data_IF_595117767366
#
_entry.id   IF_595117767366
#
_cell.length_a   1.000
_cell.length_b   1.000
_cell.length_c   1.000
_cell.angle_alpha   90.00
_cell.angle_beta   90.00
_cell.angle_gamma   90.00
#
_symmetry.space_group_name_H-M   'P 1'
#
loop_
_entity.id
_entity.type
_entity.pdbx_description
1 polymer ?
#
# COMPACT_ATOMS: atom_id res chain seq x y z
N UNK A 1 26.52 2.95 0.67
CA UNK A 1 25.25 3.66 -0.36
C UNK A 1 24.07 2.81 -0.12
N UNK A 2 23.32 3.19 0.43
CA UNK A 2 21.39 2.87 0.39
C UNK A 2 20.54 2.76 -0.87
N UNK A 3 20.51 1.48 -1.25
CA UNK A 3 19.13 1.17 -2.58
C UNK A 3 18.10 0.88 -1.40
N UNK A 4 16.97 1.24 -2.57
CA UNK A 4 15.82 1.72 -1.55
C UNK A 4 15.17 0.94 -3.21
N UNK A 5 13.94 0.03 -2.81
CA UNK A 5 13.05 -0.07 -4.03
C UNK A 5 13.91 -0.80 -5.33
N UNK A 6 13.08 -0.05 -6.43
CA UNK A 6 12.98 0.13 -8.00
C UNK A 6 14.01 -0.70 -8.34
N UNK A 7 14.14 -2.16 -8.45
CA UNK A 7 15.23 -2.76 -9.04
C UNK A 7 15.73 -2.64 -10.47
N UNK A 8 15.17 -1.65 -11.71
CA UNK A 8 15.20 -1.70 -12.83
C UNK A 8 16.51 -0.58 -12.80
N UNK A 9 16.31 0.37 -12.08
CA UNK A 9 17.57 1.03 -11.63
C UNK A 9 18.73 0.62 -10.46
N UNK A 10 18.22 0.02 -9.71
CA UNK A 10 18.87 -0.27 -8.14
C UNK A 10 20.43 -1.40 -8.55
N UNK A 11 19.42 -1.86 -9.25
CA UNK A 11 20.38 -3.41 -9.49
C UNK A 11 21.66 -2.93 -10.62
N UNK A 12 21.70 -2.51 -11.49
CA UNK A 12 22.67 -1.65 -12.48
C UNK A 12 23.29 -0.60 -12.16
N UNK A 13 22.88 0.16 -10.34
CA UNK A 13 23.73 1.03 -9.67
C UNK A 13 24.61 0.32 -8.89
N UNK A 14 23.75 -0.65 -8.35
CA UNK A 14 24.74 -1.58 -7.29
C UNK A 14 25.81 -2.35 -7.89
N UNK A 15 25.66 -3.08 -9.15
CA UNK A 15 27.08 -3.57 -10.34
C UNK A 15 27.95 -2.44 -10.15
N UNK A 16 27.48 -0.93 -10.18
CA UNK A 16 28.92 0.11 -10.87
C UNK A 16 29.27 0.28 -9.36
N UNK A 17 28.52 -0.10 -7.96
CA UNK A 17 28.92 0.41 -6.68
C UNK A 17 30.30 -0.45 -6.10
N UNK A 18 29.59 -1.89 -7.09
CA UNK A 18 30.50 -3.51 -6.43
C UNK A 18 32.01 -3.32 -7.22
N UNK A 19 31.79 -2.83 -8.69
CA UNK A 19 33.09 -2.66 -9.45
C UNK A 19 33.90 -1.20 -9.27
N UNK A 20 33.43 -0.39 -7.85
CA UNK A 20 34.32 0.38 -7.88
C UNK A 20 34.63 0.53 -6.12
N UNK A 21 34.27 -0.74 -5.62
CA UNK A 21 34.36 -1.21 -4.31
C UNK A 21 33.66 -0.51 -3.17
N UNK A 22 32.61 0.21 -3.79
CA UNK A 22 31.58 0.47 -2.97
C UNK A 22 30.83 0.33 -1.96
N UNK A 23 30.49 0.28 -0.77
CA UNK A 23 29.76 -0.92 0.21
C UNK A 23 28.42 -0.69 -0.58
N UNK A 24 27.17 -1.22 -0.54
CA UNK A 24 25.47 -1.17 -0.67
C UNK A 24 24.81 -1.68 0.29
N UNK A 25 24.10 -1.58 0.83
CA UNK A 25 23.04 -1.95 1.37
C UNK A 25 21.61 -1.73 0.38
N UNK A 26 20.99 -3.24 0.00
CA UNK A 26 19.69 -2.25 -0.44
C UNK A 26 18.63 -3.32 0.64
N UNK A 27 17.75 -2.03 0.81
CA UNK A 27 16.52 -1.97 1.29
C UNK A 27 15.45 -1.95 0.65
N UNK A 28 14.37 -2.77 0.81
CA UNK A 28 13.27 -3.09 0.01
C UNK A 28 13.30 -3.74 -1.14
N UNK A 29 13.89 -4.82 -1.51
CA UNK A 29 15.27 -5.57 -2.04
C UNK A 29 14.33 -6.35 -3.19
N UNK A 30 14.68 -6.49 -4.61
CA UNK A 30 13.74 -7.44 -5.42
C UNK A 30 13.06 -8.27 -4.68
N UNK A 31 11.69 -8.04 -5.20
CA UNK A 31 11.03 -9.77 -4.84
C UNK A 31 11.22 -10.46 -5.15
N UNK A 32 12.10 -11.41 -4.86
CA UNK A 32 12.77 -12.35 -5.74
C UNK A 32 12.03 -13.98 -5.22
N UNK A 33 11.44 -13.87 -4.39
CA UNK A 33 10.53 -15.06 -3.87
C UNK A 33 9.34 -15.21 -5.05
N UNK A 34 8.68 -13.62 -5.86
CA UNK A 34 7.86 -13.63 -6.98
C UNK A 34 8.36 -13.82 -8.20
N UNK A 35 9.71 -13.83 -8.35
CA UNK A 35 10.22 -13.34 -9.73
C UNK A 35 11.48 -14.43 -10.16
N UNK A 36 11.59 -15.23 -9.34
CA UNK A 36 12.25 -16.75 -9.55
C UNK A 36 13.50 -16.45 -8.47
N UNK A 37 14.40 -17.31 -8.67
CA UNK A 37 15.70 -17.58 -7.47
C UNK A 37 16.96 -17.12 -7.91
N UNK A 38 17.07 -16.64 -9.26
CA UNK A 38 18.28 -16.52 -10.29
C UNK A 38 18.16 -14.92 -9.60
N UNK A 39 17.16 -14.18 -9.39
CA UNK A 39 17.31 -12.99 -9.08
C UNK A 39 17.60 -12.47 -7.73
N UNK A 40 17.74 -13.24 -6.87
CA UNK A 40 18.49 -13.56 -5.37
C UNK A 40 20.19 -13.60 -5.50
N UNK A 41 20.42 -14.54 -6.55
CA UNK A 41 21.84 -14.51 -6.52
C UNK A 41 22.61 -13.08 -6.84
N UNK A 42 21.53 -12.81 -8.17
CA UNK A 42 22.09 -11.56 -8.69
C UNK A 42 22.26 -10.89 -7.97
N UNK A 43 21.14 -10.41 -7.03
CA UNK A 43 21.41 -9.18 -5.62
C UNK A 43 22.40 -10.04 -4.58
N UNK A 44 22.64 -11.16 -4.39
CA UNK A 44 23.26 -11.71 -3.38
C UNK A 44 25.04 -11.28 -3.99
N UNK A 45 25.22 -11.55 -5.37
CA UNK A 45 26.40 -11.16 -5.36
C UNK A 45 27.05 -9.74 -5.61
N UNK A 46 25.49 -9.14 -5.54
CA UNK A 46 26.07 -7.73 -6.30
C UNK A 46 25.92 -6.35 -4.88
N UNK A 47 25.14 -7.07 -4.03
CA UNK A 47 25.50 -6.02 -3.21
C UNK A 47 26.22 -6.41 -1.72
N UNK A 48 26.16 -5.18 -0.97
CA UNK A 48 27.11 -5.82 0.52
C UNK A 48 26.66 -6.69 1.12
N UNK A 49 25.05 -5.78 1.59
CA UNK A 49 24.41 -6.21 2.58
C UNK A 49 22.75 -6.33 1.85
N UNK A 50 21.93 -7.40 1.97
CA UNK A 50 20.54 -7.30 2.35
C UNK A 50 19.60 -6.99 3.34
N UNK A 51 19.26 -5.99 3.44
CA UNK A 51 17.84 -6.01 4.37
C UNK A 51 16.59 -6.17 4.39
N UNK A 52 15.78 -7.31 4.84
CA UNK A 52 14.44 -7.98 4.15
C UNK A 52 13.98 -7.86 5.54
N UNK A 53 12.38 -7.06 4.87
CA UNK A 53 11.30 -6.60 5.45
C UNK A 53 10.43 -7.71 5.76
N UNK A 54 10.56 -8.87 5.16
CA UNK A 54 9.57 -10.17 5.22
C UNK A 54 10.63 -11.02 5.86
N UNK A 55 9.91 -11.87 6.88
CA UNK A 55 10.89 -13.56 7.35
C UNK A 55 10.54 -14.35 5.75
N UNK A 56 10.29 -14.28 5.05
CA UNK A 56 9.71 -15.51 4.29
C UNK A 56 10.96 -14.67 2.82
N UNK A 57 11.27 -13.55 3.05
CA UNK A 57 12.69 -12.55 2.05
C UNK A 57 14.02 -12.91 2.59
N UNK A 58 14.22 -12.78 4.20
CA UNK A 58 14.88 -13.35 4.47
C UNK A 58 15.41 -15.01 4.27
N UNK A 59 14.92 -15.82 4.35
CA UNK A 59 14.88 -17.16 3.70
C UNK A 59 15.71 -17.06 2.63
N UNK A 60 15.00 -16.18 1.65
CA UNK A 60 15.15 -16.79 0.21
C UNK A 60 16.97 -16.26 -0.06
N UNK A 61 17.36 -15.09 0.44
CA UNK A 61 18.20 -14.24 0.49
C UNK A 61 19.25 -14.92 0.81
N UNK A 62 18.82 -15.18 1.87
CA UNK A 62 20.13 -16.38 3.09
C UNK A 62 20.37 -17.33 2.01
N UNK A 63 19.45 -17.81 1.47
CA UNK A 63 19.78 -19.71 0.56
C UNK A 63 20.32 -19.23 -0.72
N UNK A 64 20.55 -17.37 -1.21
CA UNK A 64 21.28 -17.53 -2.41
C UNK A 64 22.24 -17.24 -2.21
N UNK A 65 22.93 -17.28 -0.83
CA UNK A 65 23.84 -16.59 -0.29
C UNK A 65 24.16 -15.26 -0.08
N UNK A 66 23.44 -14.45 0.43
CA UNK A 66 23.57 -13.00 0.68
C UNK A 66 23.80 -13.14 2.30
N UNK A 67 24.48 -11.93 2.40
CA UNK A 67 24.62 -11.37 3.84
C UNK A 67 23.09 -10.73 4.01
N UNK A 68 22.11 -11.08 4.80
CA UNK A 68 20.89 -11.19 4.89
C UNK A 68 20.79 -10.86 6.20
N UNK A 69 19.77 -9.53 6.71
CA UNK A 69 19.52 -9.25 7.79
C UNK A 69 17.77 -9.03 8.04
N UNK A 70 17.46 -9.57 8.92
CA UNK A 70 15.75 -9.23 9.27
C UNK A 70 15.37 -8.85 10.09
N UNK A 71 15.00 -7.17 9.73
CA UNK A 71 14.65 -6.05 10.61
C UNK A 71 12.94 -5.38 10.45
N UNK A 72 12.35 -6.34 9.99
CA UNK A 72 10.78 -6.27 9.94
C UNK A 72 10.66 -4.85 9.07
N UNK A 73 9.19 -5.03 8.98
CA UNK A 73 8.49 -4.30 7.91
C UNK A 73 8.00 -2.54 8.48
N UNK A 74 8.83 -1.91 8.66
CA UNK A 74 8.75 -0.07 8.46
C UNK A 74 7.01 0.13 9.44
N UNK A 75 6.49 -0.08 8.51
CA UNK A 75 4.91 -0.14 8.75
C UNK A 75 4.26 -0.22 10.21
N UNK A 76 5.01 -1.47 11.19
CA UNK A 76 4.96 -1.97 12.33
C UNK A 76 5.40 -0.88 13.35
N UNK A 77 6.30 0.31 12.59
CA UNK A 77 6.06 1.46 13.56
C UNK A 77 5.19 2.18 13.81
N UNK A 78 4.86 2.91 12.75
CA UNK A 78 4.53 4.15 11.35
C UNK A 78 2.98 3.90 11.51
N UNK A 79 2.33 2.56 11.55
CA UNK A 79 0.83 2.63 11.49
C UNK A 79 0.16 3.01 13.19
N UNK A 80 -0.62 3.62 13.39
CA UNK A 80 -0.97 4.07 14.48
C UNK A 80 -2.22 2.90 15.22
N UNK A 81 -2.18 2.72 16.09
CA UNK A 81 -2.84 1.47 17.14
C UNK A 81 -4.46 1.82 16.07
N UNK A 82 -5.38 0.50 16.00
CA UNK A 82 -6.64 1.07 15.21
C UNK A 82 -7.73 1.86 16.26
N UNK A 83 -8.10 2.83 16.02
CA UNK A 83 -9.17 3.63 16.88
C UNK A 83 -11.00 2.12 17.26
N UNK A 84 -11.22 2.17 18.13
CA UNK A 84 -12.69 1.97 18.44
C UNK A 84 -13.76 2.40 17.15
N UNK A 85 -14.20 1.36 16.41
CA UNK A 85 -14.91 1.86 15.58
C UNK A 85 -15.75 3.13 15.31
N UNK A 86 -16.82 3.13 17.01
CA UNK A 86 -17.45 4.35 16.87
C UNK A 86 -16.94 5.65 17.04
N UNK A 87 -15.48 5.78 18.12
CA UNK A 87 -14.80 6.57 17.53
C UNK A 87 -14.13 7.23 15.99
N UNK A 88 -13.89 6.42 15.82
CA UNK A 88 -13.42 6.73 14.33
C UNK A 88 -14.35 7.56 13.63
N UNK A 89 -15.58 6.80 13.84
CA UNK A 89 -16.99 7.22 13.01
C UNK A 89 -17.12 8.74 13.26
N UNK A 90 -17.07 8.85 14.67
CA UNK A 90 -17.44 10.26 15.45
C UNK A 90 -16.38 11.53 14.95
N UNK A 91 -15.04 10.76 14.89
CA UNK A 91 -14.05 11.99 14.71
C UNK A 91 -14.00 12.38 13.12
N UNK A 92 -14.42 11.30 12.21
CA UNK A 92 -14.49 11.42 10.53
C UNK A 92 -15.62 12.12 10.07
N UNK A 93 -16.88 12.11 11.34
CA UNK A 93 -18.32 12.50 11.22
C UNK A 93 -18.85 11.73 10.33
N UNK A 94 -18.81 10.47 10.12
CA UNK A 94 -19.40 9.30 9.46
C UNK A 94 -20.54 8.83 10.21
N UNK A 95 -21.64 8.07 9.31
CA UNK A 95 -22.27 7.33 9.64
C UNK A 95 -22.16 6.30 11.07
N UNK A 96 -22.88 6.12 12.55
CA UNK A 96 -22.39 5.48 13.15
C UNK A 96 -23.33 3.63 13.10
N UNK A 97 -24.45 3.91 12.70
CA UNK A 97 -25.13 2.99 12.64
C UNK A 97 -25.37 1.92 11.78
N UNK A 98 -25.00 2.54 10.27
CA UNK A 98 -25.04 1.91 8.19
C UNK A 98 -23.60 1.09 8.76
N UNK A 99 -24.06 0.03 8.07
CA UNK A 99 -22.70 -0.99 7.34
C UNK A 99 -22.00 0.51 6.69
N UNK A 100 -20.67 0.20 6.58
CA UNK A 100 -19.77 1.47 6.15
C UNK A 100 -18.37 0.14 5.51
N UNK A 101 -18.22 0.96 4.16
CA UNK A 101 -17.65 0.14 3.62
C UNK A 101 -16.23 1.38 3.15
N UNK A 102 -15.08 1.11 3.45
CA UNK A 102 -13.95 1.94 2.89
C UNK A 102 -13.38 1.35 1.46
N UNK A 103 -13.16 2.06 1.06
CA UNK A 103 -12.70 2.35 -0.28
C UNK A 103 -11.39 2.88 -0.39
N UNK A 104 -10.64 1.86 -1.15
CA UNK A 104 -8.72 2.36 -1.76
C UNK A 104 -8.91 2.38 -2.78
N UNK A 105 -9.08 3.26 -3.94
CA UNK A 105 -9.12 3.09 -4.72
C UNK A 105 -7.82 3.45 -5.77
N UNK A 106 -6.92 3.59 -4.44
CA UNK A 106 -5.02 3.98 -5.13
C UNK A 106 -4.85 5.62 -4.72
N UNK A 107 -3.54 5.59 -4.70
CA UNK A 107 -2.83 6.61 -4.36
C UNK A 107 -2.37 7.65 -6.34
N UNK A 108 -2.79 7.37 -7.12
CA UNK A 108 -2.34 7.77 -8.44
C UNK A 108 -3.92 7.70 -9.48
N UNK A 109 -3.96 9.14 -9.86
CA UNK A 109 -5.24 9.59 -10.96
C UNK A 109 -5.34 8.35 -11.27
N UNK A 110 -4.64 7.40 -12.32
CA UNK A 110 -4.83 6.56 -13.00
C UNK A 110 -6.09 5.32 -12.08
N UNK A 111 -5.51 5.29 -11.04
CA UNK A 111 -5.72 4.29 -10.34
C UNK A 111 -7.12 4.39 -9.95
N UNK A 112 -7.32 5.65 -9.75
CA UNK A 112 -8.55 6.39 -9.22
C UNK A 112 -9.76 6.31 -9.98
N UNK A 113 -9.10 6.88 -11.88
CA UNK A 113 -10.02 6.76 -12.73
C UNK A 113 -11.08 5.43 -13.00
N UNK A 114 -9.72 4.66 -12.71
CA UNK A 114 -9.90 3.29 -13.47
C UNK A 114 -11.06 2.43 -12.13
N UNK A 115 -10.45 2.02 -10.70
CA UNK A 115 -11.09 1.65 -9.93
C UNK A 115 -12.00 1.90 -8.85
N UNK A 116 -12.30 3.49 -8.50
CA UNK A 116 -13.59 4.10 -8.07
C UNK A 116 -14.90 4.22 -8.73
N UNK A 117 -14.70 4.03 -10.03
CA UNK A 117 -16.52 3.91 -10.67
C UNK A 117 -16.57 2.14 -10.84
N UNK A 118 -15.27 0.95 -10.32
CA UNK A 118 -15.93 -0.01 -10.35
C UNK A 118 -16.40 -0.52 -8.75
N UNK A 119 -15.17 0.49 -7.94
CA UNK A 119 -15.94 0.15 -6.42
C UNK A 119 -17.61 0.45 -6.41
N UNK A 120 -17.71 1.74 -6.47
CA UNK A 120 -18.80 2.40 -6.36
C UNK A 120 -19.82 1.73 -6.81
N UNK A 121 -19.90 0.75 -8.14
CA UNK A 121 -20.70 -0.19 -8.97
C UNK A 121 -21.18 -1.18 -7.90
N UNK A 122 -20.30 -1.77 -7.40
CA UNK A 122 -20.55 -2.64 -6.56
C UNK A 122 -20.67 -2.13 -4.79
N UNK A 123 -20.64 -1.16 -4.61
CA UNK A 123 -21.50 -0.73 -3.81
C UNK A 123 -22.67 -0.77 -3.62
N UNK A 124 -23.32 -0.20 -4.90
CA UNK A 124 -24.61 0.05 -5.49
C UNK A 124 -25.31 -1.31 -5.45
N UNK A 125 -24.85 -2.28 -5.43
CA UNK A 125 -25.44 -3.49 -5.77
C UNK A 125 -25.09 -4.33 -4.09
N UNK A 126 -24.52 -4.24 -3.54
CA UNK A 126 -24.58 -4.05 -1.98
C UNK A 126 -25.57 -2.86 -1.67
N UNK A 127 -26.07 -2.16 -2.01
CA UNK A 127 -27.12 -1.76 -1.06
C UNK A 127 -28.91 -1.76 -1.83
N UNK A 128 -28.75 -2.65 -2.96
CA UNK A 128 -29.41 -3.41 -3.05
C UNK A 128 -29.85 -4.86 -2.04
N UNK A 129 -28.92 -5.36 -1.63
CA UNK A 129 -28.81 -6.70 -0.91
C UNK A 129 -29.34 -5.99 1.02
N UNK A 130 -27.88 -5.04 1.51
CA UNK A 130 -28.44 -4.46 2.72
C UNK A 130 -28.47 -3.08 2.66
N UNK A 131 -29.67 -2.70 3.26
CA UNK A 131 -29.94 -1.21 3.12
C UNK A 131 -29.44 -0.47 4.16
N UNK A 132 -28.64 0.70 4.10
CA UNK A 132 -27.90 1.93 4.48
C UNK A 132 -26.71 1.57 4.62
N UNK A 133 -26.73 0.86 3.41
CA UNK A 133 -24.89 0.92 3.24
C UNK A 133 -24.26 1.94 2.67
N UNK A 134 -23.44 2.49 3.76
CA UNK A 134 -22.88 3.44 3.20
C UNK A 134 -20.81 3.42 2.46
N UNK A 135 -20.94 3.99 1.95
CA UNK A 135 -19.04 3.99 1.35
C UNK A 135 -18.00 5.42 2.01
N UNK A 136 -16.84 5.14 2.70
CA UNK A 136 -16.18 6.42 2.62
C UNK A 136 -14.99 6.03 1.88
N UNK A 137 -14.61 7.08 0.98
CA UNK A 137 -13.16 6.84 0.42
C UNK A 137 -11.46 7.51 0.98
N UNK A 138 -10.75 6.67 1.68
CA UNK A 138 -9.80 7.10 1.97
C UNK A 138 -8.88 7.26 1.05
N UNK A 139 -8.94 9.11 0.92
CA UNK A 139 -8.68 9.55 -0.40
C UNK A 139 -7.18 10.19 -0.21
N UNK A 140 -5.75 9.82 -1.13
CA UNK A 140 -4.71 10.23 -1.40
C UNK A 140 -4.73 11.86 -1.46
N UNK A 141 -3.80 12.29 -0.52
CA UNK A 141 -3.26 13.90 -0.74
C UNK A 141 -3.04 14.54 -1.92
N UNK A 142 -2.15 13.26 -2.73
CA UNK A 142 -1.69 13.46 -4.17
C UNK A 142 -2.84 13.85 -5.29
N UNK A 143 -3.89 13.60 -4.73
CA UNK A 143 -4.91 13.24 -5.76
C UNK A 143 -6.07 14.74 -5.62
N UNK A 144 -6.41 15.02 -6.23
CA UNK A 144 -7.14 16.53 -6.61
C UNK A 144 -8.84 15.68 -6.43
N UNK A 145 -9.66 17.18 -5.37
CA UNK A 145 -10.36 16.63 -5.45
C UNK A 145 -11.43 16.40 -6.73
N UNK A 146 -11.55 17.28 -8.05
CA UNK A 146 -12.38 17.06 -8.96
C UNK A 146 -11.38 16.06 -9.79
N UNK A 147 -10.59 15.20 -9.49
CA UNK A 147 -10.17 13.89 -10.12
C UNK A 147 -11.11 12.88 -9.27
N UNK A 148 -11.08 12.70 -8.27
CA UNK A 148 -12.28 11.96 -7.38
C UNK A 148 -13.66 12.36 -8.02
N UNK A 149 -13.98 13.32 -7.97
CA UNK A 149 -15.22 13.38 -8.34
C UNK A 149 -15.88 13.74 -9.49
N UNK A 150 -14.25 13.92 -10.69
CA UNK A 150 -15.00 13.25 -12.23
C UNK A 150 -15.27 11.68 -12.12
N UNK A 151 -14.28 10.90 -11.08
CA UNK A 151 -14.10 9.32 -11.33
C UNK A 151 -16.06 9.08 -10.62
N UNK A 152 -15.84 9.49 -9.57
CA UNK A 152 -17.47 9.19 -8.95
C UNK A 152 -18.65 9.42 -9.83
N UNK A 153 -18.51 10.52 -10.48
CA UNK A 153 -19.58 10.69 -11.50
C UNK A 153 -20.89 11.59 -10.59
N UNK A 154 -22.00 10.65 -10.95
CA UNK A 154 -23.21 11.17 -10.38
C UNK A 154 -23.86 10.72 -8.92
N UNK A 155 -22.19 9.78 -8.60
CA UNK A 155 -22.45 9.26 -6.99
C UNK A 155 -21.83 10.25 -6.18
N UNK A 156 -20.91 10.80 -6.26
CA UNK A 156 -20.39 12.20 -5.68
C UNK A 156 -20.82 12.40 -4.27
N UNK A 157 -22.33 13.02 -4.47
CA UNK A 157 -23.16 13.41 -3.23
C UNK A 157 -23.15 12.62 -2.29
N UNK A 158 -22.56 10.93 -2.46
CA UNK A 158 -23.06 10.04 -2.17
C UNK A 158 -22.04 9.22 -1.03
N UNK A 159 -21.09 10.29 -1.34
CA UNK A 159 -19.61 9.56 -0.95
C UNK A 159 -18.61 10.33 -0.12
N UNK A 160 -18.75 9.98 1.21
CA UNK A 160 -17.75 10.29 2.23
C UNK A 160 -16.41 10.21 1.66
N UNK A 161 -15.95 11.53 1.59
CA UNK A 161 -14.78 11.52 0.69
C UNK A 161 -13.13 12.31 1.77
N UNK A 162 -12.31 11.19 2.36
CA UNK A 162 -11.83 11.51 3.41
C UNK A 162 -10.38 11.54 3.01
N UNK A 163 -9.38 12.72 3.65
CA UNK A 163 -8.11 13.09 3.14
C UNK A 163 -7.34 12.86 4.28
N UNK A 164 -6.30 12.30 3.69
CA UNK A 164 -5.05 12.05 4.97
C UNK A 164 -5.45 11.48 6.29
N UNK A 165 -6.73 10.55 6.18
CA UNK A 165 -7.04 9.94 7.45
C UNK A 165 -7.22 8.09 7.02
N UNK A 166 -6.24 7.67 6.63
CA UNK A 166 -6.64 5.79 5.56
C UNK A 166 -6.93 5.11 6.26
N UNK A 167 -6.14 5.08 7.96
CA UNK A 167 -5.52 4.22 9.19
C UNK A 167 -7.56 4.43 10.18
N UNK A 168 -7.60 6.06 10.42
CA UNK A 168 -8.96 6.29 10.78
C UNK A 168 -10.33 5.87 9.83
N UNK A 169 -10.19 5.88 8.42
CA UNK A 169 -11.09 4.93 7.82
C UNK A 169 -11.25 3.82 7.51
N UNK A 170 -10.14 3.31 7.93
CA UNK A 170 -10.23 1.60 8.08
C UNK A 170 -10.61 1.22 9.35
N UNK A 171 -10.15 1.79 10.37
CA UNK A 171 -10.80 1.82 11.95
C UNK A 171 -12.53 1.83 11.65
N UNK A 172 -13.02 2.50 10.89
CA UNK A 172 -14.31 3.08 11.18
C UNK A 172 -14.76 1.69 10.26
N UNK A 173 -14.48 1.23 9.35
CA UNK A 173 -15.28 0.55 8.48
C UNK A 173 -15.58 -0.77 8.86
N UNK A 174 -16.63 -1.67 8.31
CA UNK A 174 -16.88 -2.88 8.89
C UNK A 174 -16.14 -3.73 7.54
N UNK A 175 -16.28 -2.93 6.31
CA UNK A 175 -15.38 -3.72 5.24
C UNK A 175 -14.58 -3.15 4.37
N UNK A 176 -13.04 -3.28 4.36
CA UNK A 176 -12.50 -2.83 2.92
C UNK A 176 -11.94 -3.38 1.94
N UNK A 177 -11.68 -2.45 0.71
CA UNK A 177 -11.83 -3.11 -0.77
C UNK A 177 -10.62 -1.68 -1.25
#
# INVERSE_FOLDING_TARGET
VVLIDFPGFNMRFAEILKRKGIPSVYYFSPSAWAWGRGRAEKVAETVTKVVAVWPFEYDVYKEAGADVEFVGHPLLDIVPDPLPKDEARGVLGLPKDEPLVALLPGSRRQEIKVLLPIMLRAVDLLRQKIPGVESAVAAAQTVSDDDFRRAAGDQWNRLHLVRGETYRVLSAADLAV
#
